data_IF_229907583419
#
_entry.id   IF_229907583419
#
_cell.length_a   1.000
_cell.length_b   1.000
_cell.length_c   1.000
_cell.angle_alpha   90.00
_cell.angle_beta   90.00
_cell.angle_gamma   90.00
#
_symmetry.space_group_name_H-M   'P 1'
#
loop_
_entity.id
_entity.type
_entity.pdbx_description
1 polymer ?
#
# COMPACT_ATOMS: atom_id res chain seq x y z
N UNK A 1 -14.65 -29.28 3.62
CA UNK A 1 -13.35 -29.36 2.86
C UNK A 1 -11.63 -29.62 3.87
N UNK A 2 -11.13 -30.52 3.45
CA UNK A 2 -9.44 -30.43 3.94
C UNK A 2 -9.14 -29.16 3.68
N UNK A 3 -8.55 -28.60 4.24
CA UNK A 3 -7.50 -27.41 3.95
C UNK A 3 -6.49 -28.69 2.99
N UNK A 4 -6.11 -27.35 2.18
CA UNK A 4 -4.84 -27.80 1.48
C UNK A 4 -3.71 -28.34 2.18
N UNK A 5 -3.05 -29.06 1.77
CA UNK A 5 -2.46 -29.94 3.02
C UNK A 5 -0.70 -28.86 2.86
N UNK A 6 -0.81 -27.71 2.12
CA UNK A 6 0.42 -26.82 2.13
C UNK A 6 0.15 -25.71 1.98
N UNK A 7 -0.43 -24.97 3.18
CA UNK A 7 -0.92 -23.83 3.79
C UNK A 7 0.02 -23.43 4.99
N UNK A 8 1.33 -22.97 5.04
CA UNK A 8 1.76 -22.59 6.35
C UNK A 8 0.98 -22.12 7.33
N UNK A 9 0.70 -22.91 8.53
CA UNK A 9 0.35 -22.23 9.94
C UNK A 9 1.13 -22.86 11.11
N UNK A 10 2.30 -21.93 11.02
CA UNK A 10 3.13 -22.24 12.56
C UNK A 10 1.65 -21.63 13.61
N UNK A 11 2.28 -22.51 14.93
CA UNK A 11 1.88 -21.56 15.95
C UNK A 11 1.48 -20.57 16.53
N UNK A 12 3.05 -20.05 16.11
CA UNK A 12 2.97 -18.28 16.62
C UNK A 12 2.99 -17.51 15.13
N UNK A 13 2.17 -17.62 14.20
CA UNK A 13 2.23 -17.12 13.14
C UNK A 13 2.16 -15.26 12.83
N UNK A 14 3.11 -14.98 12.31
CA UNK A 14 2.88 -13.38 12.05
C UNK A 14 2.62 -13.38 10.43
N UNK A 15 1.11 -13.06 10.01
CA UNK A 15 0.87 -13.24 8.37
C UNK A 15 1.01 -11.58 7.78
N UNK A 16 1.68 -11.45 7.00
CA UNK A 16 1.60 -10.47 6.24
C UNK A 16 1.42 -10.59 4.68
N UNK A 17 0.61 -9.67 4.22
CA UNK A 17 0.22 -9.50 2.94
C UNK A 17 0.39 -8.44 2.23
N UNK A 18 1.56 -8.99 0.89
CA UNK A 18 1.83 -7.68 0.35
C UNK A 18 1.30 -7.86 -1.56
N UNK A 19 0.62 -6.88 -2.02
CA UNK A 19 0.10 -6.87 -3.09
C UNK A 19 1.20 -6.77 -3.70
N UNK A 20 1.59 -6.89 -5.31
CA UNK A 20 1.79 -6.97 -6.54
C UNK A 20 3.42 -6.88 -6.43
N UNK A 21 3.63 -8.33 -5.48
CA UNK A 21 5.82 -8.65 -4.84
C UNK A 21 6.08 -9.25 -6.03
N UNK A 22 6.05 -9.40 -7.38
CA UNK A 22 6.57 -9.87 -8.35
C UNK A 22 8.05 -8.95 -9.08
N UNK A 23 8.27 -7.98 -8.32
CA UNK A 23 9.45 -7.12 -9.00
C UNK A 23 9.25 -5.79 -8.09
N UNK A 24 9.83 -4.93 -8.59
CA UNK A 24 9.92 -3.57 -7.94
C UNK A 24 10.32 -3.54 -6.22
N UNK A 25 9.37 -2.47 -5.96
CA UNK A 25 9.02 -2.74 -4.44
C UNK A 25 8.76 -3.57 -3.70
N UNK A 26 7.19 -3.91 -4.21
CA UNK A 26 6.64 -5.23 -3.74
C UNK A 26 7.54 -6.73 -3.39
N UNK A 27 9.09 -6.27 -4.34
CA UNK A 27 10.01 -7.45 -3.95
C UNK A 27 10.73 -7.22 -2.73
N UNK A 28 11.18 -5.93 -2.84
CA UNK A 28 11.95 -5.50 -1.88
C UNK A 28 10.85 -5.49 -0.66
N UNK A 29 9.98 -5.23 -0.50
CA UNK A 29 9.50 -5.20 0.48
C UNK A 29 9.11 -6.60 1.39
N UNK A 30 9.30 -7.55 0.57
CA UNK A 30 9.18 -9.13 1.13
C UNK A 30 10.51 -9.27 1.56
N UNK A 31 12.13 -9.00 0.77
CA UNK A 31 13.06 -9.08 1.03
C UNK A 31 13.46 -8.51 2.45
N UNK A 32 12.58 -7.29 2.91
CA UNK A 32 13.38 -6.54 3.86
C UNK A 32 12.33 -7.29 4.89
N UNK A 33 11.37 -7.20 5.02
CA UNK A 33 10.23 -8.10 5.77
C UNK A 33 11.17 -9.14 6.47
N UNK A 34 11.83 -9.98 5.26
CA UNK A 34 12.73 -10.91 6.53
C UNK A 34 13.51 -10.59 6.88
N UNK A 35 14.87 -9.71 6.49
CA UNK A 35 15.63 -9.32 7.33
C UNK A 35 15.27 -8.58 8.49
N UNK A 36 14.36 -7.55 8.40
CA UNK A 36 13.80 -7.06 10.02
C UNK A 36 12.93 -7.99 10.90
N UNK A 37 12.44 -8.90 10.22
CA UNK A 37 11.45 -9.91 11.08
C UNK A 37 12.44 -10.74 12.27
N UNK A 38 13.16 -11.56 11.32
CA UNK A 38 14.23 -12.24 11.91
C UNK A 38 15.67 -12.07 12.63
N UNK A 39 15.60 -10.31 12.86
CA UNK A 39 16.51 -9.74 13.38
C UNK A 39 15.62 -9.22 14.21
N UNK A 40 14.16 -8.92 14.21
CA UNK A 40 13.98 -7.90 15.52
C UNK A 40 12.40 -8.50 16.55
N UNK A 41 11.98 -9.99 15.69
CA UNK A 41 11.08 -10.80 16.10
C UNK A 41 11.72 -11.86 17.31
N UNK A 42 10.88 -12.40 18.42
CA UNK A 42 11.29 -13.58 19.16
C UNK A 42 11.29 -14.68 18.64
N UNK A 43 12.65 -15.57 19.16
CA UNK A 43 12.43 -16.73 17.89
C UNK A 43 11.54 -17.52 17.66
N UNK A 44 10.72 -17.79 18.75
CA UNK A 44 8.96 -18.46 18.93
C UNK A 44 8.15 -17.99 18.12
N UNK A 45 8.64 -17.25 17.10
CA UNK A 45 7.72 -16.27 15.70
C UNK A 45 8.02 -17.22 14.55
N UNK A 46 7.21 -17.26 13.79
CA UNK A 46 7.86 -17.44 12.32
C UNK A 46 6.78 -17.03 11.63
N UNK A 47 7.53 -16.06 10.40
CA UNK A 47 7.09 -15.28 9.59
C UNK A 47 6.15 -15.69 8.31
N UNK A 48 4.92 -15.74 7.95
CA UNK A 48 4.32 -16.48 6.94
C UNK A 48 3.98 -14.86 6.34
N UNK A 49 4.62 -15.19 4.87
CA UNK A 49 4.81 -13.85 3.62
C UNK A 49 3.87 -14.38 2.89
N UNK A 50 2.83 -13.58 2.95
CA UNK A 50 1.91 -14.27 1.75
C UNK A 50 2.23 -13.15 0.44
N UNK A 51 2.47 -13.46 -0.77
CA UNK A 51 2.63 -12.23 -2.42
C UNK A 51 1.92 -13.01 -2.79
N UNK A 52 1.33 -11.62 -3.46
CA UNK A 52 0.67 -11.92 -4.26
C UNK A 52 0.76 -11.29 -5.70
N UNK A 53 0.70 -11.72 -7.03
CA UNK A 53 0.94 -12.02 -8.15
C UNK A 53 -0.23 -12.10 -9.05
N UNK A 54 -0.07 -11.41 -10.45
CA UNK A 54 -1.10 -12.11 -11.82
C UNK A 54 -1.31 -13.10 -12.50
N UNK A 55 -0.14 -13.65 -11.90
CA UNK A 55 -0.39 -15.60 -12.47
C UNK A 55 0.89 -15.85 -11.25
N UNK A 56 0.39 -17.16 -11.79
CA UNK A 56 1.10 -18.45 -10.96
C UNK A 56 3.03 -18.58 -11.52
N UNK A 57 3.22 -18.14 -12.61
CA UNK A 57 4.33 -18.07 -12.85
C UNK A 57 5.30 -17.45 -12.40
N UNK A 58 4.66 -15.84 -12.58
CA UNK A 58 4.96 -14.88 -11.56
C UNK A 58 5.44 -15.29 -9.77
N UNK A 59 4.39 -15.72 -9.68
CA UNK A 59 4.22 -16.37 -8.02
C UNK A 59 5.53 -17.19 -8.08
N UNK A 60 5.67 -18.19 -8.64
CA UNK A 60 6.85 -19.27 -8.11
C UNK A 60 8.24 -18.47 -8.09
N UNK A 61 8.17 -17.75 -9.61
CA UNK A 61 9.38 -17.08 -9.64
C UNK A 61 9.80 -15.77 -8.55
N UNK A 62 8.86 -15.64 -7.62
CA UNK A 62 8.67 -14.27 -6.97
C UNK A 62 9.03 -14.87 -5.34
N UNK A 63 8.97 -16.48 -5.11
CA UNK A 63 9.09 -17.13 -3.84
C UNK A 63 10.46 -17.78 -3.87
N UNK A 64 10.79 -17.79 -5.22
CA UNK A 64 12.13 -18.55 -5.54
C UNK A 64 13.38 -17.43 -5.55
N UNK A 65 12.96 -16.01 -5.43
CA UNK A 65 13.87 -14.92 -5.86
C UNK A 65 13.67 -14.77 -3.82
N UNK A 66 12.63 -15.55 -3.09
CA UNK A 66 12.65 -14.63 -1.39
C UNK A 66 13.23 -16.24 -0.71
N UNK A 67 13.36 -16.89 -1.42
CA UNK A 67 13.90 -18.08 -0.41
C UNK A 67 15.40 -17.98 -1.08
N UNK A 68 15.99 -17.07 -2.15
CA UNK A 68 17.55 -17.28 -1.86
C UNK A 68 18.19 -16.49 -1.39
N UNK A 69 16.90 -15.11 -1.24
CA UNK A 69 17.29 -13.95 -0.42
C UNK A 69 17.28 -14.28 1.09
N UNK A 70 16.33 -15.07 1.65
CA UNK A 70 16.35 -15.76 2.97
C UNK A 70 17.77 -16.60 2.99
N UNK A 71 18.11 -17.64 2.33
CA UNK A 71 19.60 -18.31 2.03
C UNK A 71 20.58 -17.75 2.08
N UNK A 72 20.44 -16.61 1.65
CA UNK A 72 21.53 -15.35 1.73
C UNK A 72 21.44 -14.94 3.02
N UNK A 73 20.82 -14.33 3.71
CA UNK A 73 20.09 -14.01 5.09
C UNK A 73 21.22 -14.86 6.35
N UNK A 74 20.43 -16.30 5.87
CA UNK A 74 21.25 -17.82 6.56
C UNK A 74 22.47 -17.65 6.51
N UNK A 75 22.87 -17.74 5.33
CA UNK A 75 24.44 -17.97 5.76
C UNK A 75 25.61 -16.94 5.73
N UNK A 76 25.12 -15.79 6.00
CA UNK A 76 25.40 -14.33 6.41
C UNK A 76 25.81 -14.49 8.04
N UNK A 77 24.61 -15.04 8.61
CA UNK A 77 24.21 -15.15 10.14
C UNK A 77 25.13 -16.69 10.49
N UNK A 78 24.86 -17.66 9.63
CA UNK A 78 26.14 -18.80 10.42
C UNK A 78 27.07 -18.12 10.33
N UNK A 79 27.80 -17.82 9.59
CA UNK A 79 29.41 -17.02 9.63
C UNK A 79 29.82 -16.54 10.93
N UNK A 80 28.57 -15.58 11.38
CA UNK A 80 28.65 -15.43 13.17
C UNK A 80 28.32 -16.15 13.94
N UNK A 81 27.52 -16.72 13.73
CA UNK A 81 27.43 -17.54 14.66
C UNK A 81 26.82 -18.89 14.34
N UNK A 82 27.38 -20.34 14.33
CA UNK A 82 27.32 -21.39 13.56
C UNK A 82 25.78 -21.85 14.32
N UNK A 83 25.46 -22.89 13.65
CA UNK A 83 24.08 -23.03 13.95
C UNK A 83 22.77 -22.88 13.50
N UNK A 84 22.69 -21.38 13.53
CA UNK A 84 21.30 -20.40 13.67
C UNK A 84 20.99 -20.19 12.69
N UNK A 85 21.57 -20.62 10.99
CA UNK A 85 21.01 -20.87 9.50
C UNK A 85 19.75 -21.57 9.69
N UNK A 86 19.91 -22.81 10.66
CA UNK A 86 18.86 -23.77 10.59
C UNK A 86 17.40 -23.15 11.48
N UNK A 87 17.70 -22.48 12.25
CA UNK A 87 16.52 -22.23 12.81
C UNK A 87 15.75 -20.71 12.55
N UNK A 88 16.67 -20.00 11.59
CA UNK A 88 16.01 -18.52 10.74
C UNK A 88 15.11 -19.24 9.62
N UNK A 89 16.24 -20.51 9.00
CA UNK A 89 15.58 -20.59 7.91
C UNK A 89 13.88 -21.01 8.41
N UNK A 90 13.44 -22.39 9.25
CA UNK A 90 12.47 -22.62 9.66
C UNK A 90 11.22 -21.74 10.22
N UNK A 91 11.73 -20.73 10.50
CA UNK A 91 11.04 -19.22 11.07
C UNK A 91 10.39 -18.44 9.55
N UNK A 92 10.69 -19.05 8.18
CA UNK A 92 10.16 -17.73 7.24
C UNK A 92 9.42 -19.25 6.45
N UNK A 93 7.92 -18.68 6.32
CA UNK A 93 7.38 -19.58 5.19
C UNK A 93 7.01 -18.57 4.16
N UNK A 94 6.59 -18.97 3.02
CA UNK A 94 6.00 -18.25 1.88
C UNK A 94 4.74 -19.19 1.16
N UNK A 95 3.44 -18.06 0.90
CA UNK A 95 2.49 -18.39 0.27
C UNK A 95 2.49 -17.61 -0.70
N UNK A 96 2.28 -18.26 -1.87
CA UNK A 96 1.72 -17.40 -3.01
C UNK A 96 0.27 -17.56 -3.26
N UNK A 97 -0.49 -15.96 -4.08
CA UNK A 97 -2.15 -16.05 -3.86
C UNK A 97 -1.99 -15.01 -5.78
N UNK A 98 -3.19 -15.78 -5.90
CA UNK A 98 -3.34 -14.58 -7.25
C UNK A 98 -4.12 -13.78 -6.87
N UNK A 99 -3.89 -12.48 -7.31
CA UNK A 99 -4.38 -10.96 -6.99
C UNK A 99 -4.31 -10.21 -8.51
N UNK A 100 -5.57 -10.32 -9.18
CA UNK A 100 -5.70 -8.86 -9.97
C UNK A 100 -6.62 -7.96 -9.48
N UNK A 101 -5.85 -6.30 -9.62
CA UNK A 101 -6.51 -5.68 -8.99
C UNK A 101 -7.71 -4.90 -9.60
N UNK A 102 -7.48 -5.27 -10.69
CA UNK A 102 -8.32 -4.88 -12.06
C UNK A 102 -9.78 -5.67 -12.22
N UNK A 103 -9.90 -6.72 -11.25
CA UNK A 103 -10.73 -7.61 -10.88
C UNK A 103 -11.37 -7.63 -9.95
N UNK A 104 -13.03 -6.97 -9.67
CA UNK A 104 -13.36 -7.05 -8.43
C UNK A 104 -13.42 -8.69 -8.27
N UNK A 105 -14.02 -9.54 -9.04
CA UNK A 105 -14.33 -10.89 -8.64
C UNK A 105 -12.84 -11.34 -8.28
N UNK A 106 -11.23 -10.79 -9.02
CA UNK A 106 -10.65 -11.58 -8.38
C UNK A 106 -10.12 -11.12 -6.84
N UNK A 107 -10.62 -9.97 -6.88
CA UNK A 107 -10.41 -9.61 -4.97
C UNK A 107 -10.99 -10.96 -4.32
N UNK A 108 -12.36 -10.85 -4.40
CA UNK A 108 -13.34 -11.49 -3.72
C UNK A 108 -12.97 -12.71 -3.88
N UNK A 109 -12.45 -13.39 -4.87
CA UNK A 109 -11.86 -15.20 -4.48
C UNK A 109 -10.80 -15.12 -3.52
N UNK A 110 -10.16 -14.69 -3.69
CA UNK A 110 -8.55 -14.40 -2.82
C UNK A 110 -9.12 -13.86 -1.37
N UNK A 111 -9.85 -12.97 -1.19
CA UNK A 111 -10.25 -12.58 0.46
C UNK A 111 -11.32 -14.06 1.52
N UNK A 112 -11.87 -14.57 0.18
CA UNK A 112 -12.80 -15.69 0.46
C UNK A 112 -12.00 -16.90 0.81
N UNK A 113 -10.60 -17.48 -0.08
CA UNK A 113 -9.90 -18.20 -0.21
C UNK A 113 -8.65 -18.11 1.43
N UNK A 114 -8.57 -16.70 1.64
CA UNK A 114 -7.70 -16.52 2.79
C UNK A 114 -8.52 -16.29 3.99
N UNK A 115 -9.76 -16.15 4.37
CA UNK A 115 -10.84 -16.11 5.77
C UNK A 115 -10.58 -17.34 5.87
N UNK A 116 -10.71 -18.33 4.81
CA UNK A 116 -11.25 -19.89 4.81
C UNK A 116 -9.65 -20.57 5.69
N UNK A 117 -8.27 -20.17 5.25
CA UNK A 117 -7.34 -21.04 5.37
C UNK A 117 -6.05 -20.21 5.91
N UNK A 118 -6.56 -18.94 6.48
CA UNK A 118 -5.40 -18.04 7.32
C UNK A 118 -6.02 -17.80 8.57
N UNK A 119 -5.53 -18.04 9.94
CA UNK A 119 -5.99 -17.54 11.21
C UNK A 119 -6.35 -16.38 11.46
N UNK A 120 -5.02 -15.50 11.25
CA UNK A 120 -5.28 -13.76 10.89
C UNK A 120 -4.49 -12.95 10.47
N UNK A 121 -4.45 -11.95 10.23
CA UNK A 121 -3.62 -10.89 9.18
C UNK A 121 -3.06 -10.37 10.07
N UNK A 122 -1.54 -10.03 10.69
CA UNK A 122 -1.27 -9.43 11.16
C UNK A 122 -0.98 -7.72 10.27
N UNK A 123 -0.48 -7.85 8.89
CA UNK A 123 -0.46 -6.61 7.92
C UNK A 123 -0.95 -6.87 6.89
N UNK A 124 -1.49 -6.13 6.24
CA UNK A 124 -1.78 -5.97 4.69
C UNK A 124 -0.99 -4.89 3.81
N UNK A 125 -0.13 -4.87 3.16
CA UNK A 125 0.62 -3.93 2.68
C UNK A 125 0.06 -4.04 1.32
N UNK A 126 -0.93 -2.45 0.70
CA UNK A 126 -1.19 -2.50 -0.62
C UNK A 126 -0.18 -1.71 -1.29
N UNK A 127 0.28 -2.28 -1.32
CA UNK A 127 1.64 -2.03 -2.83
C UNK A 127 1.31 -1.75 -3.86
N UNK A 128 0.59 -2.76 -5.24
CA UNK A 128 0.26 -2.90 -5.98
C UNK A 128 -0.31 -1.78 -6.62
N UNK A 129 0.17 -1.12 -7.72
CA UNK A 129 -0.31 0.03 -8.66
C UNK A 129 0.27 0.39 -9.83
N UNK A 130 -0.43 1.13 -10.58
CA UNK A 130 0.03 1.39 -12.03
C UNK A 130 0.61 3.05 -11.96
N UNK A 131 1.13 3.48 -12.76
CA UNK A 131 1.24 4.93 -13.17
C UNK A 131 0.21 5.18 -14.42
N UNK A 132 -0.29 5.15 -15.02
CA UNK A 132 -1.56 5.67 -16.43
C UNK A 132 -0.08 6.48 -17.45
N UNK A 133 0.40 6.12 -17.00
CA UNK A 133 1.45 7.48 -17.77
C UNK A 133 1.70 7.33 -19.49
N UNK A 134 1.60 7.87 -20.42
CA UNK A 134 1.83 7.63 -21.53
C UNK A 134 3.30 8.23 -22.02
N UNK A 135 4.05 9.63 -21.63
CA UNK A 135 5.49 9.53 -22.14
C UNK A 135 5.39 10.98 -21.05
N UNK A 136 7.05 11.25 -21.01
CA UNK A 136 7.08 12.82 -20.59
C UNK A 136 7.34 13.92 -21.52
N UNK A 137 7.11 15.04 -20.78
CA UNK A 137 7.26 16.56 -21.81
C UNK A 137 8.54 16.15 -21.46
N UNK A 138 9.57 15.67 -22.39
CA UNK A 138 11.30 16.38 -22.40
C UNK A 138 11.81 17.27 -22.72
N UNK A 139 10.82 17.98 -23.31
CA UNK A 139 11.73 19.36 -23.46
C UNK A 139 11.36 20.16 -22.02
N UNK A 140 10.38 20.33 -21.02
CA UNK A 140 10.31 20.76 -20.00
C UNK A 140 11.30 19.34 -18.90
N UNK A 141 11.19 18.66 -19.18
CA UNK A 141 12.09 17.69 -18.15
C UNK A 141 13.39 18.14 -17.82
N UNK A 142 14.32 17.76 -19.39
CA UNK A 142 15.53 18.60 -19.46
C UNK A 142 15.31 19.66 -18.88
N UNK A 143 15.05 21.04 -19.33
CA UNK A 143 14.93 21.99 -18.70
C UNK A 143 14.32 22.38 -17.01
N UNK A 144 13.51 21.61 -16.35
CA UNK A 144 13.48 21.26 -14.98
C UNK A 144 14.65 20.68 -13.97
N UNK A 145 15.06 19.53 -14.84
CA UNK A 145 16.26 19.03 -13.83
C UNK A 145 17.46 19.71 -14.38
N UNK A 146 17.74 20.43 -15.40
CA UNK A 146 19.05 21.28 -15.28
C UNK A 146 18.80 22.62 -14.61
N UNK A 147 17.58 23.23 -14.77
CA UNK A 147 16.84 24.33 -13.39
C UNK A 147 16.66 24.01 -12.26
N UNK A 148 16.25 23.15 -11.77
CA UNK A 148 15.85 22.76 -10.80
C UNK A 148 15.60 21.41 -10.22
N UNK A 149 17.38 20.43 -10.12
CA UNK A 149 17.41 19.09 -10.19
C UNK A 149 16.61 18.52 -9.11
N UNK A 150 17.13 18.87 -7.74
CA UNK A 150 16.59 18.42 -6.22
C UNK A 150 14.91 17.92 -6.89
N UNK A 151 13.52 19.35 -6.82
CA UNK A 151 12.60 19.08 -7.39
C UNK A 151 12.37 18.81 -8.07
N UNK A 152 13.10 18.94 -9.34
CA UNK A 152 12.25 18.00 -10.92
C UNK A 152 12.44 16.13 -10.36
N UNK A 153 13.47 15.75 -9.60
CA UNK A 153 13.14 14.64 -9.48
C UNK A 153 12.77 14.21 -8.01
N UNK A 154 12.48 14.72 -7.41
CA UNK A 154 11.84 14.61 -5.96
C UNK A 154 9.71 14.57 -6.21
N UNK A 155 9.67 15.52 -7.08
CA UNK A 155 8.64 16.32 -7.52
C UNK A 155 8.19 16.74 -9.08
N UNK A 156 8.09 15.57 -9.69
CA UNK A 156 8.27 15.65 -10.96
C UNK A 156 6.78 16.10 -11.94
N UNK A 157 6.29 17.08 -12.26
CA UNK A 157 5.36 18.28 -13.22
C UNK A 157 5.69 18.24 -14.88
N UNK A 158 6.59 16.97 -15.31
CA UNK A 158 6.49 16.95 -16.51
C UNK A 158 6.19 15.34 -17.34
N UNK A 159 5.54 14.92 -15.83
CA UNK A 159 4.52 13.31 -16.77
C UNK A 159 3.58 13.66 -17.42
N UNK A 160 3.66 12.99 -18.44
CA UNK A 160 2.26 12.86 -19.42
C UNK A 160 1.44 11.75 -19.46
N UNK A 161 0.35 11.89 -18.69
CA UNK A 161 -0.77 10.59 -18.56
C UNK A 161 -2.06 10.47 -19.28
N UNK A 162 -2.04 9.49 -19.38
CA UNK A 162 -3.33 9.22 -20.23
C UNK A 162 -4.72 9.66 -19.80
N UNK A 163 -6.51 10.29 -20.50
CA UNK A 163 -7.13 10.69 -19.85
C UNK A 163 -8.15 9.37 -20.34
N UNK A 164 -9.14 9.41 -19.19
CA UNK A 164 -9.76 8.43 -19.54
C UNK A 164 -9.99 6.84 -19.84
N UNK A 165 -9.01 6.07 -19.20
CA UNK A 165 -8.29 5.22 -19.13
C UNK A 165 -9.43 4.05 -18.49
N UNK A 166 -10.10 3.42 -18.83
CA UNK A 166 -11.02 2.49 -18.18
C UNK A 166 -10.57 1.03 -17.85
N UNK A 167 -10.83 0.28 -16.63
CA UNK A 167 -11.03 -0.87 -16.34
C UNK A 167 -11.51 -1.95 -17.36
N UNK A 168 -11.35 -3.17 -17.73
CA UNK A 168 -12.00 -4.13 -18.16
C UNK A 168 -13.43 -4.39 -17.92
N UNK A 169 -14.02 -4.45 -18.60
CA UNK A 169 -15.84 -5.06 -17.85
C UNK A 169 -15.51 -5.99 -16.94
N UNK A 170 -15.94 -5.65 -15.86
CA UNK A 170 -15.78 -6.52 -14.25
C UNK A 170 -17.00 -7.47 -14.46
N UNK A 171 -18.26 -7.86 -15.40
CA UNK A 171 -19.02 -8.80 -15.78
C UNK A 171 -19.17 -9.37 -16.91
N UNK A 172 -18.52 -10.58 -17.08
CA UNK A 172 -18.74 -11.19 -18.34
C UNK A 172 -20.05 -11.04 -19.44
N UNK A 173 -19.73 -10.54 -20.66
CA UNK A 173 -20.89 -10.27 -21.53
C UNK A 173 -22.22 -11.30 -21.48
N UNK A 174 -21.84 -12.66 -21.11
CA UNK A 174 -22.47 -14.06 -20.74
C UNK A 174 -23.29 -13.88 -19.59
N UNK A 175 -23.07 -12.92 -19.23
CA UNK A 175 -23.63 -12.88 -17.64
C UNK A 175 -24.52 -12.18 -17.18
N UNK A 176 -26.08 -12.71 -16.51
CA UNK A 176 -27.05 -12.31 -16.12
C UNK A 176 -28.13 -13.26 -15.89
N UNK A 177 -29.18 -13.31 -14.74
CA UNK A 177 -30.06 -14.00 -14.30
C UNK A 177 -31.34 -13.95 -15.49
N UNK A 178 -31.29 -15.06 -16.11
CA UNK A 178 -32.55 -14.92 -17.44
C UNK A 178 -31.65 -14.42 -18.74
N UNK A 179 -30.59 -13.84 -18.57
CA UNK A 179 -30.26 -13.04 -20.12
C UNK A 179 -29.68 -11.74 -20.25
N UNK A 180 -30.31 -11.13 -18.70
CA UNK A 180 -30.09 -9.77 -18.86
C UNK A 180 -29.09 -8.85 -18.62
N UNK A 181 -28.63 -8.29 -19.84
CA UNK A 181 -27.41 -7.70 -19.55
C UNK A 181 -27.04 -6.56 -18.42
N UNK A 182 -26.72 -6.68 -17.30
CA UNK A 182 -26.56 -6.20 -16.32
C UNK A 182 -25.80 -4.68 -16.42
N UNK A 183 -25.92 -3.90 -16.37
CA UNK A 183 -25.34 -2.23 -16.82
C UNK A 183 -24.50 -1.98 -16.08
N UNK A 184 -23.50 -2.10 -16.56
CA UNK A 184 -21.66 -2.05 -16.43
C UNK A 184 -21.72 -0.52 -15.88
N UNK A 185 -21.23 0.46 -15.29
CA UNK A 185 -20.80 1.55 -15.60
C UNK A 185 -18.75 1.49 -15.67
N UNK A 186 -18.39 2.74 -16.41
CA UNK A 186 -17.02 2.86 -16.57
C UNK A 186 -16.38 3.01 -15.51
N UNK A 187 -15.49 1.82 -15.47
CA UNK A 187 -14.75 1.99 -13.67
C UNK A 187 -13.12 2.68 -14.59
N UNK A 188 -12.46 3.39 -13.29
CA UNK A 188 -11.31 3.94 -13.65
C UNK A 188 -10.15 2.63 -13.32
N UNK A 189 -9.18 2.79 -14.82
CA UNK A 189 -8.47 1.84 -14.58
C UNK A 189 -7.32 2.40 -13.69
N UNK A 190 -6.22 3.35 -13.87
CA UNK A 190 -5.80 3.67 -12.55
C UNK A 190 -6.25 4.02 -11.30
N UNK A 191 -7.42 3.98 -11.06
CA UNK A 191 -8.41 4.45 -9.45
C UNK A 191 -8.46 2.75 -9.07
N UNK A 192 -9.02 1.93 -9.88
CA UNK A 192 -9.13 0.62 -9.60
C UNK A 192 -7.92 -0.34 -9.22
N UNK A 193 -7.23 -0.27 -9.92
CA UNK A 193 -5.23 -0.91 -9.82
C UNK A 193 -5.14 -0.18 -8.44
N UNK A 194 -4.82 1.70 -7.85
CA UNK A 194 -4.22 1.95 -7.38
C UNK A 194 -4.94 2.37 -5.49
N UNK A 195 -6.53 2.23 -5.58
CA UNK A 195 -7.52 2.26 -4.94
C UNK A 195 -8.43 1.46 -4.38
N UNK A 196 -9.02 1.24 -5.66
CA UNK A 196 -10.41 0.75 -5.26
C UNK A 196 -10.20 -1.17 -5.07
N UNK A 197 -9.02 -1.66 -5.75
CA UNK A 197 -8.85 -2.93 -5.73
C UNK A 197 -8.81 -3.23 -4.10
N UNK A 198 -7.91 -2.24 -3.93
CA UNK A 198 -7.35 -2.73 -2.59
C UNK A 198 -8.78 -2.18 -1.58
N UNK A 199 -9.42 -1.53 -1.83
CA UNK A 199 -10.37 -0.68 -0.99
C UNK A 199 -11.48 -2.29 -0.46
N UNK A 200 -11.65 -2.66 -1.57
CA UNK A 200 -12.21 -3.81 -1.30
C UNK A 200 -11.31 -5.04 -0.99
N UNK A 201 -10.48 -5.38 -1.09
CA UNK A 201 -9.46 -6.34 -0.41
C UNK A 201 -9.42 -6.09 0.95
N UNK A 202 -9.40 -4.28 1.47
CA UNK A 202 -9.30 -4.02 3.13
C UNK A 202 -10.73 -4.42 3.57
N UNK A 203 -11.55 -4.32 2.85
CA UNK A 203 -13.06 -4.37 3.59
C UNK A 203 -13.03 -5.94 3.81
N UNK A 204 -13.19 -6.94 2.82
CA UNK A 204 -13.36 -8.34 3.25
C UNK A 204 -12.06 -9.02 3.37
N UNK A 205 -11.11 -8.55 3.54
CA UNK A 205 -9.83 -8.87 4.92
C UNK A 205 -9.87 -8.37 6.42
N UNK A 206 -10.92 -7.56 6.38
CA UNK A 206 -11.42 -6.85 7.72
C UNK A 206 -11.53 -7.74 9.10
N UNK A 207 -12.40 -9.06 8.77
CA UNK A 207 -12.29 -10.29 9.69
C UNK A 207 -11.26 -10.67 10.47
N UNK A 208 -10.08 -11.12 9.38
CA UNK A 208 -8.82 -11.42 9.49
C UNK A 208 -8.02 -10.72 10.24
N UNK A 209 -8.15 -8.91 9.85
CA UNK A 209 -7.03 -8.07 10.77
C UNK A 209 -7.40 -7.86 12.40
N UNK A 210 -8.47 -7.99 12.51
CA UNK A 210 -9.53 -7.98 14.00
C UNK A 210 -9.31 -8.84 14.55
N UNK A 211 -8.20 -10.52 14.44
CA UNK A 211 -8.75 -11.43 15.32
C UNK A 211 -7.32 -11.14 15.62
N UNK A 212 -6.96 -10.06 16.78
CA UNK A 212 -5.73 -10.34 17.77
C UNK A 212 -6.69 -9.78 19.12
N UNK A 213 -5.98 -10.26 20.19
CA UNK A 213 -6.68 -10.55 21.47
C UNK A 213 -6.37 -8.65 22.16
N UNK A 214 -6.91 -8.81 22.78
CA UNK A 214 -7.21 -7.16 23.29
C UNK A 214 -5.59 -7.25 24.09
N UNK A 215 -5.63 -8.23 25.03
CA UNK A 215 -4.25 -8.27 25.66
C UNK A 215 -2.78 -8.74 25.14
N UNK A 216 -2.65 -9.07 23.89
CA UNK A 216 -1.74 -9.22 22.94
C UNK A 216 -1.18 -7.66 23.05
N UNK A 217 -2.06 -6.38 23.18
CA UNK A 217 -1.84 -4.94 22.61
C UNK A 217 -1.03 -5.28 21.43
N UNK A 218 -1.56 -5.64 20.04
CA UNK A 218 -1.18 -6.08 19.38
C UNK A 218 -3.00 -5.79 18.63
N UNK A 219 -2.22 -5.01 16.74
CA UNK A 219 -3.75 -4.83 16.02
C UNK A 219 -3.41 -4.76 14.45
N UNK A 220 -4.11 -5.61 13.63
CA UNK A 220 -4.17 -5.96 12.24
C UNK A 220 -4.22 -4.51 11.81
N UNK A 221 -2.66 -4.47 11.09
CA UNK A 221 -2.59 -3.03 9.55
C UNK A 221 -3.19 -3.24 8.78
N UNK A 222 -3.61 -2.22 8.24
CA UNK A 222 -3.78 -1.95 6.68
C UNK A 222 -2.84 -0.77 6.65
N UNK A 223 -1.72 -0.80 5.76
CA UNK A 223 -0.73 -0.31 5.30
C UNK A 223 -0.72 -0.09 3.67
N UNK A 224 -1.19 1.48 3.51
CA UNK A 224 -1.65 1.87 2.04
C UNK A 224 -0.05 2.67 1.75
N UNK A 225 0.47 2.18 0.61
CA UNK A 225 1.51 2.21 0.06
C UNK A 225 1.28 3.91 -1.03
N UNK A 226 1.29 5.27 -0.58
CA UNK A 226 1.20 6.08 -1.42
C UNK A 226 2.31 6.91 -2.14
N UNK A 227 2.06 7.98 -2.24
CA UNK A 227 3.32 8.69 -2.62
C UNK A 227 3.40 10.02 -2.76
N UNK A 228 4.86 10.63 -2.89
CA UNK A 228 5.03 12.16 -2.94
C UNK A 228 4.22 12.83 -3.55
N UNK A 229 3.48 12.49 -4.26
CA UNK A 229 2.64 12.87 -5.79
C UNK A 229 1.87 13.10 -5.13
N UNK A 230 1.10 12.91 -4.31
CA UNK A 230 0.07 12.62 -3.95
C UNK A 230 -0.95 14.13 -3.84
N UNK A 231 -0.69 15.17 -4.84
CA UNK A 231 -1.19 16.22 -4.89
C UNK A 231 -2.34 16.94 -4.73
N UNK A 232 -3.29 18.15 -4.02
CA UNK A 232 -4.18 18.44 -3.64
C UNK A 232 -4.73 18.82 -5.23
N UNK A 233 -4.41 19.61 -6.09
CA UNK A 233 -4.87 20.11 -7.33
C UNK A 233 -4.95 18.42 -8.16
N UNK A 234 -4.46 17.54 -7.79
CA UNK A 234 -4.68 16.50 -8.75
C UNK A 234 -5.72 16.22 -8.55
N UNK A 235 -6.65 15.95 -7.66
CA UNK A 235 -7.75 15.10 -7.21
C UNK A 235 -9.07 15.93 -7.29
N UNK A 236 -9.97 15.63 -8.01
CA UNK A 236 -11.47 16.45 -7.72
C UNK A 236 -12.48 15.22 -7.18
N UNK A 237 -13.03 15.52 -5.82
CA UNK A 237 -14.22 14.56 -5.51
C UNK A 237 -15.45 14.36 -6.20
N UNK A 238 -15.18 15.15 -7.59
CA UNK A 238 -16.61 15.04 -8.01
C UNK A 238 -16.20 13.94 -9.62
N UNK A 239 -14.51 13.61 -9.61
CA UNK A 239 -14.08 12.65 -10.58
C UNK A 239 -13.20 11.59 -9.85
N UNK A 240 -13.77 11.19 -8.80
CA UNK A 240 -12.98 10.35 -7.95
C UNK A 240 -12.05 8.95 -8.54
N UNK A 241 -12.45 8.41 -9.63
CA UNK A 241 -12.26 7.91 -10.20
C UNK A 241 -10.88 7.98 -11.11
N UNK A 242 -10.64 9.40 -11.92
CA UNK A 242 -9.81 10.01 -12.18
C UNK A 242 -10.18 9.72 -13.97
N UNK A 243 -11.19 9.35 -14.58
CA UNK A 243 -11.42 9.97 -15.63
C UNK A 243 -11.67 10.70 -16.53
N UNK A 244 -12.05 12.09 -15.83
CA UNK A 244 -11.81 13.23 -17.04
C UNK A 244 -10.19 14.08 -16.59
N UNK A 245 -9.67 13.25 -15.52
CA UNK A 245 -8.60 14.29 -14.42
C UNK A 245 -7.40 13.47 -15.44
N UNK A 246 -6.07 14.70 -15.99
CA UNK A 246 -5.05 14.53 -16.39
C UNK A 246 -3.66 13.99 -15.56
N UNK A 247 -4.19 13.62 -14.60
CA UNK A 247 -3.18 13.25 -13.54
C UNK A 247 -3.92 11.84 -12.30
N UNK A 248 -4.20 10.83 -12.92
CA UNK A 248 -5.26 9.72 -12.38
C UNK A 248 -4.34 9.18 -11.56
N UNK A 249 -2.71 8.81 -11.79
CA UNK A 249 -2.15 8.35 -10.35
C UNK A 249 -1.72 9.63 -9.07
N UNK A 250 -1.59 10.63 -9.64
CA UNK A 250 -1.94 11.43 -8.06
C UNK A 250 -2.86 11.53 -7.72
N UNK A 251 -3.50 11.55 -8.60
CA UNK A 251 -5.49 11.82 -7.98
C UNK A 251 -5.75 10.31 -7.05
N UNK A 252 -5.52 9.20 -7.74
CA UNK A 252 -5.65 7.89 -6.84
C UNK A 252 -4.42 8.21 -5.47
N UNK A 253 -3.32 8.52 -5.57
CA UNK A 253 -2.68 8.78 -4.28
C UNK A 253 -2.84 9.98 -3.77
N UNK A 254 -3.56 11.23 -3.85
CA UNK A 254 -4.44 11.99 -3.30
C UNK A 254 -5.45 10.99 -2.35
N UNK A 255 -6.35 10.61 -2.92
CA UNK A 255 -7.42 10.18 -2.30
C UNK A 255 -6.95 8.61 -1.15
N UNK A 256 -5.97 7.89 -1.49
CA UNK A 256 -4.83 7.15 -0.53
C UNK A 256 -4.59 8.12 1.20
N UNK A 257 -4.06 9.36 0.81
CA UNK A 257 -3.90 10.15 1.62
C UNK A 257 -5.08 10.16 2.36
N UNK A 258 -6.23 10.91 1.50
CA UNK A 258 -6.80 11.55 2.40
C UNK A 258 -8.18 10.81 2.89
N UNK A 259 -8.33 9.30 2.65
CA UNK A 259 -9.01 8.19 3.15
C UNK A 259 -8.11 7.22 4.30
N UNK A 260 -6.60 7.47 4.29
CA UNK A 260 -6.28 6.70 5.25
C UNK A 260 -5.86 7.97 6.37
N UNK A 261 -5.36 8.96 6.24
CA UNK A 261 -5.29 9.39 7.44
C UNK A 261 -6.89 9.75 8.05
N UNK A 262 -7.62 10.19 7.27
CA UNK A 262 -9.14 10.24 7.77
C UNK A 262 -9.50 9.49 8.49
N UNK A 263 -9.12 8.33 8.67
CA UNK A 263 -9.44 6.80 8.96
C UNK A 263 -9.29 7.00 10.28
N UNK A 264 -9.07 7.83 11.06
CA UNK A 264 -8.28 7.77 12.43
C UNK A 264 -9.22 9.64 12.89
N UNK A 265 -9.79 9.56 12.54
CA UNK A 265 -10.90 11.05 12.42
C UNK A 265 -12.53 10.11 13.26
N UNK A 266 -12.27 11.16 14.44
CA UNK A 266 -14.44 10.88 14.73
C UNK A 266 -14.98 11.22 13.72
N UNK A 267 -14.76 12.20 12.29
CA UNK A 267 -15.77 12.74 11.73
C UNK A 267 -15.86 11.57 10.84
N UNK A 268 -15.04 10.62 10.85
CA UNK A 268 -15.07 9.58 9.78
C UNK A 268 -15.37 8.62 10.18
N UNK A 269 -15.81 8.42 11.66
CA UNK A 269 -15.37 7.08 12.72
C UNK A 269 -16.33 6.27 12.01
N UNK A 270 -17.87 6.45 11.26
CA UNK A 270 -19.10 5.69 11.12
C UNK A 270 -18.93 4.87 10.05
N UNK A 271 -18.08 5.28 9.06
CA UNK A 271 -18.30 4.93 7.78
C UNK A 271 -16.60 3.89 7.70
N UNK A 272 -15.49 4.28 9.03
CA UNK A 272 -14.45 3.47 8.95
C UNK A 272 -14.98 2.14 9.74
N UNK A 273 -15.76 2.39 10.79
CA UNK A 273 -16.59 1.27 11.69
C UNK A 273 -17.63 0.21 10.83
N UNK A 274 -18.34 1.05 9.62
CA UNK A 274 -19.29 0.15 8.08
C UNK A 274 -17.85 -0.34 7.09
N UNK A 275 -16.68 0.03 7.33
CA UNK A 275 -16.10 -0.50 6.11
C UNK A 275 -14.92 -1.87 6.78
N UNK A 276 -14.84 -1.53 8.62
CA UNK A 276 -14.40 -2.55 9.04
C UNK A 276 -15.43 -3.61 9.66
N UNK A 277 -16.40 -3.44 9.34
CA UNK A 277 -17.25 -4.17 9.70
C UNK A 277 -17.29 -5.60 9.62
N UNK A 278 -17.62 -7.01 10.12
CA UNK A 278 -17.73 -8.19 10.20
C UNK A 278 -18.71 -8.76 10.85
N UNK A 279 -19.07 -9.85 10.59
CA UNK A 279 -20.07 -10.63 11.85
C UNK A 279 -19.31 -11.10 12.45
N UNK A 280 -19.31 -10.22 13.99
CA UNK A 280 -19.26 -10.49 14.94
C UNK A 280 -18.81 -12.21 15.54
N UNK A 281 -17.96 -13.06 15.57
CA UNK A 281 -17.87 -14.55 16.06
C UNK A 281 -18.36 -14.66 17.58
N UNK A 282 -18.95 -15.61 18.17
CA UNK A 282 -19.22 -15.81 19.05
C UNK A 282 -18.42 -15.24 20.82
N UNK A 283 -18.50 -14.89 21.63
CA UNK A 283 -17.99 -13.94 22.55
C UNK A 283 -16.98 -14.50 23.23
N UNK A 284 -16.69 -15.46 22.50
CA UNK A 284 -14.88 -16.08 22.95
C UNK A 284 -13.67 -15.65 22.76
N UNK A 285 -14.15 -14.65 21.99
CA UNK A 285 -12.51 -13.76 21.05
C UNK A 285 -12.86 -12.54 21.79
N UNK A 286 -11.89 -11.81 22.37
CA UNK A 286 -11.55 -10.64 21.73
C UNK A 286 -11.23 -10.05 20.94
N UNK A 287 -11.39 -9.12 20.13
CA UNK A 287 -11.18 -8.60 18.69
C UNK A 287 -10.82 -7.09 19.25
N UNK A 288 -9.58 -6.82 18.32
CA UNK A 288 -9.22 -5.51 18.24
C UNK A 288 -9.46 -5.03 16.66
N UNK A 289 -10.30 -3.59 16.73
CA UNK A 289 -10.04 -2.52 15.71
C UNK A 289 -8.80 -2.33 14.78
N UNK A 290 -8.74 -3.18 13.51
CA UNK A 290 -7.70 -3.00 12.70
C UNK A 290 -7.45 -1.35 12.79
N UNK A 291 -5.88 -1.26 12.22
CA UNK A 291 -5.50 -0.01 11.99
C UNK A 291 -4.96 0.29 10.34
N UNK A 292 -5.22 1.86 10.04
CA UNK A 292 -4.85 2.10 8.61
C UNK A 292 -3.92 2.81 8.92
N UNK A 293 -2.92 2.77 8.13
CA UNK A 293 -1.32 3.62 8.04
C UNK A 293 -1.35 4.15 6.52
N UNK A 294 -0.94 5.08 6.29
CA UNK A 294 -0.31 5.66 4.81
C UNK A 294 0.83 5.97 5.16
N UNK A 295 2.13 4.87 3.95
CA UNK A 295 3.34 5.34 3.48
C UNK A 295 3.65 5.73 2.13
N UNK A 296 5.13 5.77 1.94
CA UNK A 296 5.26 5.92 0.59
C UNK A 296 7.18 5.79 0.75
N UNK A 297 7.33 5.28 -0.61
CA UNK A 297 8.60 4.85 -0.89
C UNK A 297 10.12 5.65 -1.15
N UNK A 298 9.52 6.98 -0.83
CA UNK A 298 10.03 7.99 -1.55
C UNK A 298 10.23 7.41 -3.36
N UNK A 299 11.75 8.06 -3.64
CA UNK A 299 12.15 7.76 -4.67
C UNK A 299 12.93 6.46 -4.67
N UNK A 300 12.59 5.48 -5.80
CA UNK A 300 12.96 4.22 -5.81
C UNK A 300 13.18 3.78 -7.16
N UNK A 301 14.29 2.95 -7.84
CA UNK A 301 13.88 2.76 -8.90
C UNK A 301 13.42 1.52 -9.19
N UNK A 302 12.32 1.13 -10.01
CA UNK A 302 11.26 0.19 -10.16
C UNK A 302 11.04 0.08 -11.44
N UNK A 303 10.33 -0.90 -12.17
CA UNK A 303 9.59 -0.89 -13.61
C UNK A 303 8.23 -0.38 -13.91
N UNK A 304 7.97 1.30 -13.13
CA UNK A 304 6.44 1.27 -13.12
C UNK A 304 6.61 2.14 -14.01
N UNK A 305 7.61 2.74 -14.51
CA UNK A 305 7.68 3.85 -16.00
C UNK A 305 9.03 3.38 -16.73
N UNK A 306 8.43 2.48 -17.88
CA UNK A 306 9.44 1.43 -18.27
C UNK A 306 10.71 2.76 -19.20
N UNK A 307 11.97 2.31 -18.63
CA UNK A 307 12.54 3.32 -19.27
C UNK A 307 14.02 2.81 -20.18
N UNK A 308 14.23 3.09 -21.32
CA UNK A 308 15.31 2.14 -22.45
C UNK A 308 16.43 2.35 -20.96
N UNK A 309 17.49 1.12 -21.46
CA UNK A 309 18.57 0.98 -20.71
C UNK A 309 19.37 2.14 -20.14
N UNK A 310 19.57 3.04 -21.48
CA UNK A 310 20.63 3.75 -21.03
C UNK A 310 19.67 5.19 -20.03
N UNK A 311 18.17 5.59 -20.02
CA UNK A 311 17.74 6.20 -19.45
C UNK A 311 18.03 5.82 -18.25
N UNK A 312 17.22 4.47 -17.72
CA UNK A 312 17.50 4.34 -16.76
C UNK A 312 18.45 3.92 -15.84
N UNK A 313 19.82 4.23 -16.41
CA UNK A 313 21.10 4.43 -15.47
C UNK A 313 21.31 5.96 -15.15
N UNK A 314 21.06 6.82 -16.29
CA UNK A 314 20.80 8.47 -15.97
C UNK A 314 19.55 8.62 -14.86
N UNK A 315 18.78 7.73 -14.48
CA UNK A 315 17.58 7.98 -13.99
C UNK A 315 18.12 7.67 -12.25
N UNK A 316 18.89 6.39 -12.14
CA UNK A 316 20.02 6.00 -10.89
C UNK A 316 20.61 7.45 -10.72
N UNK A 317 21.45 7.84 -11.94
CA UNK A 317 21.97 9.11 -11.61
C UNK A 317 21.60 10.44 -11.16
N UNK A 318 20.74 10.20 -11.53
CA UNK A 318 19.90 11.62 -11.44
C UNK A 318 19.13 11.53 -9.47
N UNK A 319 18.72 10.47 -9.43
CA UNK A 319 18.00 10.13 -7.60
C UNK A 319 19.63 9.90 -6.74
N UNK A 320 20.63 9.86 -7.16
CA UNK A 320 21.64 9.81 -6.32
C UNK A 320 22.57 11.58 -5.95
N UNK A 321 22.65 12.17 -7.34
CA UNK A 321 22.95 13.59 -7.08
C UNK A 321 21.64 14.11 -6.64
N UNK A 322 20.49 14.29 -6.55
CA UNK A 322 19.49 14.87 -6.08
C UNK A 322 19.44 14.22 -4.09
N UNK A 323 20.33 13.00 -3.74
CA UNK A 323 20.26 12.74 -2.55
C UNK A 323 21.53 13.92 -2.26
N UNK A 324 22.74 13.85 -2.62
CA UNK A 324 23.60 14.78 -2.78
C UNK A 324 23.43 16.14 -3.23
N UNK A 325 22.09 16.53 -3.35
CA UNK A 325 21.67 17.79 -3.02
C UNK A 325 20.71 18.21 -1.37
N UNK A 326 20.74 16.99 -1.18
CA UNK A 326 20.27 17.04 0.66
C UNK A 326 18.50 16.53 0.52
N UNK A 327 18.25 15.77 -0.89
CA UNK A 327 16.69 15.54 -0.87
C UNK A 327 17.17 14.14 -0.01
N UNK A 328 15.95 13.76 0.90
CA UNK A 328 15.81 12.37 2.11
C UNK A 328 14.94 11.91 0.65
N UNK A 329 13.86 11.91 0.31
CA UNK A 329 12.73 11.09 -0.29
C UNK A 329 13.57 10.31 -1.75
N UNK A 330 15.25 9.85 -1.83
CA UNK A 330 15.84 9.39 -2.78
C UNK A 330 16.48 8.43 -2.25
N UNK A 331 15.81 7.01 -1.74
CA UNK A 331 15.93 5.70 -1.36
C UNK A 331 16.73 5.32 -2.27
N UNK A 332 16.75 5.45 -3.78
CA UNK A 332 17.08 4.47 -4.91
C UNK A 332 17.08 3.25 -5.15
N UNK A 333 17.44 2.39 -4.04
CA UNK A 333 17.07 1.39 -4.27
C UNK A 333 15.62 0.34 -3.86
N UNK A 334 15.09 -0.70 -3.56
CA UNK A 334 13.74 -0.69 -3.33
C UNK A 334 13.72 -1.72 -2.37
N UNK A 335 14.99 -1.91 -2.01
CA UNK A 335 14.87 -2.32 -0.11
C UNK A 335 14.56 -1.31 0.40
N UNK A 336 15.48 0.05 0.53
CA UNK A 336 15.44 1.39 1.10
C UNK A 336 14.49 1.69 0.86
N UNK A 337 13.46 2.11 -0.51
CA UNK A 337 12.40 2.11 -0.52
C UNK A 337 11.16 1.36 0.08
N UNK A 338 11.59 0.52 1.09
CA UNK A 338 10.95 -0.35 1.64
C UNK A 338 10.60 -0.10 3.08
N UNK A 339 11.45 0.84 3.72
CA UNK A 339 11.51 1.15 4.84
C UNK A 339 10.57 1.19 6.01
N UNK A 340 9.83 2.57 5.48
CA UNK A 340 8.79 2.91 6.20
C UNK A 340 7.44 1.58 6.38
N UNK A 341 7.09 1.08 5.62
CA UNK A 341 6.09 -0.24 5.07
C UNK A 341 6.68 -0.84 6.11
N UNK A 342 7.57 -1.58 6.02
CA UNK A 342 8.13 -2.83 6.87
C UNK A 342 7.98 -2.13 8.16
N UNK A 343 8.60 -0.99 8.26
CA UNK A 343 8.52 -0.81 10.01
C UNK A 343 7.27 -0.74 10.35
N UNK A 344 5.95 -0.40 9.59
CA UNK A 344 4.61 0.33 10.25
C UNK A 344 4.22 -1.38 10.10
N UNK A 345 4.48 -2.48 9.80
CA UNK A 345 4.33 -3.73 9.90
C UNK A 345 4.73 -4.12 11.14
N UNK A 346 6.06 -4.09 11.34
CA UNK A 346 6.48 -5.04 12.51
C UNK A 346 6.84 -3.68 13.97
N UNK A 347 6.75 -2.62 13.81
CA UNK A 347 7.04 -1.82 14.76
C UNK A 347 6.18 -2.46 16.09
N UNK A 348 5.80 -1.76 17.31
CA UNK A 348 5.39 -2.36 18.42
C UNK A 348 3.82 -1.12 18.03
N UNK A 349 2.81 -1.47 18.44
CA UNK A 349 1.24 -0.95 18.50
C UNK A 349 1.84 0.16 19.70
N UNK A 350 1.90 0.07 20.98
CA UNK A 350 2.21 1.12 21.67
C UNK A 350 2.91 2.18 21.23
N UNK A 351 4.15 1.87 20.68
CA UNK A 351 5.11 3.36 19.71
C UNK A 351 4.62 3.97 18.99
N UNK A 352 3.99 3.16 17.77
CA UNK A 352 3.05 4.33 17.12
C UNK A 352 2.07 4.71 17.21
N UNK A 353 0.99 4.77 18.57
CA UNK A 353 0.05 5.12 19.28
C UNK A 353 0.77 6.04 19.79
N UNK A 354 1.80 6.13 20.59
CA UNK A 354 2.53 7.26 21.13
C UNK A 354 3.47 8.46 20.26
N UNK A 355 3.42 7.74 19.43
CA UNK A 355 3.96 8.66 18.22
C UNK A 355 2.51 9.81 17.57
N UNK A 356 1.87 8.95 17.10
CA UNK A 356 0.63 9.97 16.58
C UNK A 356 -0.32 10.79 17.63
N UNK A 357 -0.25 9.70 18.80
CA UNK A 357 -0.68 10.75 20.17
C UNK A 357 0.10 12.07 20.06
N UNK A 358 1.51 12.29 20.04
CA UNK A 358 2.27 12.97 20.33
C UNK A 358 2.17 14.43 19.30
N UNK A 359 2.14 13.53 18.07
CA UNK A 359 2.55 14.36 16.74
C UNK A 359 1.53 14.30 15.93
N UNK A 360 0.58 13.56 15.87
CA UNK A 360 -0.78 13.73 15.28
C UNK A 360 -0.33 12.28 14.10
N UNK A 361 -2.08 12.46 13.62
CA UNK A 361 -2.25 11.18 12.39
C UNK A 361 -0.92 11.75 11.21
N UNK A 362 -0.55 10.55 10.34
CA UNK A 362 0.17 11.39 9.38
C UNK A 362 1.03 10.25 8.48
N UNK A 363 1.71 10.91 7.72
CA UNK A 363 2.13 10.04 6.66
C UNK A 363 3.66 9.59 6.66
N UNK A 364 3.77 8.68 6.61
CA UNK A 364 5.65 7.69 6.93
C UNK A 364 6.17 7.62 5.42
N UNK A 365 7.32 8.19 5.88
CA UNK A 365 8.01 7.80 4.41
C UNK A 365 9.28 7.14 4.68
N UNK A 366 9.77 6.70 3.48
CA UNK A 366 10.95 6.06 3.11
C UNK A 366 11.99 7.18 3.15
N UNK A 367 13.23 7.42 4.13
CA UNK A 367 14.45 8.37 3.62
C UNK A 367 15.48 8.16 3.49
N UNK A 368 15.89 8.58 2.96
CA UNK A 368 17.73 8.68 3.10
C UNK A 368 18.47 9.67 4.02
N UNK A 369 19.88 9.63 4.49
CA UNK A 369 20.83 10.51 4.98
C UNK A 369 21.42 11.04 3.25
N UNK A 370 22.05 11.38 3.41
CA UNK A 370 23.71 11.76 2.38
C UNK A 370 24.32 10.84 1.52
N UNK A 371 25.35 9.69 3.11
CA UNK A 371 25.56 8.61 2.76
C UNK A 371 24.50 7.44 2.16
N UNK A 372 23.04 7.94 2.06
CA UNK A 372 22.33 6.40 1.57
C UNK A 372 21.70 5.61 2.92
N UNK A 373 22.09 6.39 3.81
CA UNK A 373 21.42 5.57 5.28
C UNK A 373 20.06 5.78 5.29
N UNK A 374 19.36 4.53 5.33
CA UNK A 374 17.47 4.34 5.41
C UNK A 374 16.98 5.07 6.68
N UNK A 375 15.65 5.49 6.58
CA UNK A 375 15.05 5.76 8.28
C UNK A 375 13.61 5.73 7.71
N UNK A 376 12.85 6.00 8.35
CA UNK A 376 11.63 6.11 8.53
C UNK A 376 11.78 7.60 9.27
N UNK A 377 10.89 8.60 8.10
CA UNK A 377 10.29 10.11 8.50
C UNK A 377 9.22 10.40 8.13
N UNK A 378 8.61 11.45 8.76
CA UNK A 378 6.96 11.82 8.57
C UNK A 378 6.83 12.41 7.22
N UNK A 379 6.09 12.90 6.58
CA UNK A 379 5.61 13.27 5.50
C UNK A 379 4.77 14.57 5.64
N UNK A 380 4.80 15.72 4.59
CA UNK A 380 3.82 16.78 4.95
C UNK A 380 3.14 16.40 3.95
N UNK A 381 1.85 16.31 4.06
CA UNK A 381 0.59 16.32 3.25
C UNK A 381 -0.36 17.36 3.36
N UNK A 382 -0.16 17.88 2.00
CA UNK A 382 -0.69 18.65 1.55
C UNK A 382 -2.48 19.36 2.12
N UNK A 383 -2.69 20.61 2.45
CA UNK A 383 -3.70 20.82 3.29
C UNK A 383 -3.78 20.01 4.69
N UNK A 384 -3.22 19.01 4.94
CA UNK A 384 -3.27 18.60 6.49
C UNK A 384 -1.65 18.50 7.29
N UNK A 385 -0.63 18.84 6.48
CA UNK A 385 0.80 19.04 7.72
C UNK A 385 1.62 17.90 8.08
N UNK A 386 2.27 17.84 8.55
CA UNK A 386 2.70 16.45 9.37
C UNK A 386 1.72 15.50 10.40
N UNK A 387 0.25 16.54 10.54
CA UNK A 387 0.15 15.72 11.94
C UNK A 387 -1.02 15.71 12.17
N UNK A 388 -1.82 17.33 11.10
CA UNK A 388 -2.96 17.97 11.47
C UNK A 388 -2.80 18.72 12.36
N UNK A 389 -1.71 19.48 12.61
CA UNK A 389 -1.57 20.47 14.04
C UNK A 389 -1.63 21.58 13.14
N UNK A 390 -1.47 23.15 13.47
CA UNK A 390 -1.65 24.03 12.94
C UNK A 390 -0.36 24.78 13.74
N UNK A 391 0.51 25.37 13.04
CA UNK A 391 1.81 25.83 13.64
C UNK A 391 2.90 24.63 13.73
N UNK A 392 2.82 23.71 13.18
CA UNK A 392 3.79 22.25 13.16
C UNK A 392 5.41 22.96 12.80
N UNK A 393 5.99 22.55 13.62
CA UNK A 393 7.49 22.68 12.91
C UNK A 393 7.59 21.94 11.67
N UNK A 394 8.22 22.77 10.48
CA UNK A 394 8.90 22.63 9.57
C UNK A 394 9.61 21.56 9.60
N UNK A 395 9.80 20.27 8.29
CA UNK A 395 11.23 19.47 9.19
C UNK A 395 11.54 19.20 7.70
N UNK A 396 12.81 18.64 7.28
CA UNK A 396 13.15 18.42 6.03
C UNK A 396 12.78 17.80 5.14
N UNK A 397 12.81 17.94 3.77
CA UNK A 397 11.94 17.02 2.98
C UNK A 397 10.60 17.64 2.56
N UNK A 398 10.25 18.81 2.96
CA UNK A 398 8.90 20.07 2.34
C UNK A 398 9.05 19.99 1.12
N UNK A 399 7.79 19.98 0.07
CA UNK A 399 8.02 20.25 -1.05
C UNK A 399 8.08 21.71 -1.30
N UNK A 400 8.94 22.31 -2.16
CA UNK A 400 9.00 23.83 -2.81
C UNK A 400 7.64 24.73 -2.52
N UNK A 401 6.51 23.89 -3.25
CA UNK A 401 5.10 24.34 -3.08
C UNK A 401 4.80 24.37 -2.05
N UNK A 402 4.95 23.42 -0.83
CA UNK A 402 4.32 23.48 0.20
C UNK A 402 3.62 24.79 1.08
N UNK A 403 2.70 24.51 1.54
CA UNK A 403 1.78 26.16 2.37
C UNK A 403 1.88 25.49 3.74
N UNK A 404 2.01 26.03 4.45
CA UNK A 404 1.95 26.53 6.16
C UNK A 404 0.47 26.02 6.15
N UNK A 405 0.28 25.13 7.34
CA UNK A 405 -1.35 24.51 7.21
C UNK A 405 -2.37 25.54 8.06
N UNK A 406 -3.51 26.27 7.41
CA UNK A 406 -4.34 26.48 8.41
C UNK A 406 -5.83 25.95 8.76
N UNK A 407 -5.98 26.45 9.76
CA UNK A 407 -7.44 25.69 10.31
C UNK A 407 -8.74 25.20 9.38
N UNK A 408 -8.95 26.48 8.48
CA UNK A 408 -9.18 26.22 7.25
C UNK A 408 -9.17 25.14 6.11
N UNK A 409 -7.88 24.99 5.63
CA UNK A 409 -7.38 23.58 4.71
C UNK A 409 -7.46 22.78 5.67
N UNK A 410 -7.03 22.62 7.38
CA UNK A 410 -7.25 21.21 7.62
C UNK A 410 -8.82 21.00 7.65
N UNK A 411 -9.59 22.00 8.64
CA UNK A 411 -11.15 21.36 8.19
C UNK A 411 -11.41 20.70 6.65
N UNK A 412 -11.07 21.83 5.61
CA UNK A 412 -11.35 20.96 4.09
C UNK A 412 -10.45 20.17 4.01
N UNK A 413 -9.26 19.64 4.08
CA UNK A 413 -9.19 18.00 4.30
C UNK A 413 -10.11 17.02 5.28
N UNK A 414 -10.32 17.33 6.00
CA UNK A 414 -11.16 16.39 6.81
C UNK A 414 -12.58 16.36 6.52
N UNK A 415 -12.94 17.72 5.66
CA UNK A 415 -14.41 17.11 4.88
C UNK A 415 -14.42 16.93 3.76
N UNK A 416 -13.42 16.97 2.94
CA UNK A 416 -13.10 16.09 1.81
C UNK A 416 -12.85 14.91 2.05
N UNK A 417 -12.23 14.35 3.25
CA UNK A 417 -11.62 12.75 3.20
C UNK A 417 -12.73 12.48 4.31
N UNK A 418 -14.17 12.91 4.76
CA UNK A 418 -15.46 12.47 4.74
C UNK A 418 -16.31 12.42 3.64
N UNK A 419 -16.08 13.23 2.36
CA UNK A 419 -16.98 12.96 1.13
C UNK A 419 -16.57 11.89 0.36
N UNK A 420 -14.71 11.75 0.68
CA UNK A 420 -14.25 10.05 -0.36
C UNK A 420 -15.39 8.84 0.83
N UNK A 421 -14.88 9.16 1.83
CA UNK A 421 -15.53 7.52 2.40
C UNK A 421 -17.10 7.45 2.08
N UNK A 422 -17.49 8.36 2.10
CA UNK A 422 -19.53 8.30 1.91
C UNK A 422 -19.20 7.82 0.14
N UNK A 423 -18.48 8.52 -0.57
CA UNK A 423 -18.45 7.93 -1.88
C UNK A 423 -17.85 6.39 -2.25
N UNK A 424 -17.28 6.05 -1.94
CA UNK A 424 -16.13 4.89 -1.53
C UNK A 424 -17.37 3.85 -1.22
N UNK A 425 -17.95 4.34 -0.14
CA UNK A 425 -19.26 2.93 0.65
C UNK A 425 -20.69 3.47 -0.44
N UNK A 426 -20.19 4.01 -1.16
CA UNK A 426 -21.56 4.14 -2.43
C UNK A 426 -20.79 3.43 -2.95
N UNK A 427 -19.84 3.50 -3.91
CA UNK A 427 -18.83 3.02 -4.84
C UNK A 427 -19.34 1.28 -4.84
N UNK A 428 -18.60 0.59 -3.96
CA UNK A 428 -18.47 -0.47 -2.76
C UNK A 428 -19.87 -1.04 -2.69
N UNK A 429 -20.62 -0.59 -2.11
CA UNK A 429 -22.25 -1.63 -2.08
C UNK A 429 -22.68 -1.17 -3.80
N UNK A 430 -22.84 -0.36 -4.20
CA UNK A 430 -23.05 -0.32 -5.94
C UNK A 430 -22.83 -1.75 -6.70
N UNK A 431 -21.31 -1.69 -6.45
CA UNK A 431 -20.32 -3.03 -7.45
C UNK A 431 -20.55 -4.32 -6.92
N UNK A 432 -20.94 -4.59 -5.26
CA UNK A 432 -20.96 -5.60 -4.54
C UNK A 432 -22.53 -6.28 -5.09
N UNK A 433 -23.61 -5.11 -5.11
CA UNK A 433 -24.95 -5.47 -6.12
C UNK A 433 -24.65 -5.58 -7.19
N UNK A 434 -24.18 -5.24 -8.19
CA UNK A 434 -24.46 -5.50 -9.50
C UNK A 434 -23.47 -6.50 -9.63
N UNK A 435 -22.45 -7.11 -8.98
CA UNK A 435 -21.71 -8.35 -9.35
C UNK A 435 -22.64 -9.44 -8.71
N UNK A 436 -23.34 -9.49 -7.41
CA UNK A 436 -24.49 -10.38 -7.24
C UNK A 436 -25.08 -10.52 -7.98
N UNK A 437 -26.10 -9.44 -8.65
CA UNK A 437 -27.14 -9.37 -9.94
C UNK A 437 -26.75 -10.07 -10.94
N UNK A 438 -25.86 -10.34 -11.40
CA UNK A 438 -24.72 -10.57 -12.56
C UNK A 438 -24.55 -11.84 -12.31
N UNK A 439 -24.58 -12.67 -10.96
CA UNK A 439 -24.51 -14.13 -10.89
C UNK A 439 -22.90 -14.23 -10.52
N UNK A 440 -22.23 -13.23 -10.31
CA UNK A 440 -20.66 -14.13 -10.80
C UNK A 440 -20.02 -12.77 -9.38
N UNK A 441 -20.63 -12.83 -8.87
CA UNK A 441 -20.33 -12.05 -7.35
C UNK A 441 -20.10 -13.64 -5.95
N UNK A 442 -19.04 -13.36 -5.29
CA UNK A 442 -18.25 -14.23 -4.17
C UNK A 442 -18.69 -14.11 -3.01
N UNK A 443 -19.64 -14.82 -2.39
CA UNK A 443 -20.33 -14.84 -0.87
C UNK A 443 -19.31 -15.08 -0.15
N UNK A 444 -19.38 -13.88 0.65
CA UNK A 444 -18.13 -13.62 1.86
C UNK A 444 -18.61 -14.07 2.95
N UNK A 445 -19.45 -15.32 3.04
CA UNK A 445 -19.68 -16.22 4.16
C UNK A 445 -18.80 -16.27 5.82
#
# INVERSE_FOLDING_TARGET
MSLPEDIPQPENGFYVLVTGANSGLGLGIGTRLIDEFLQTRPQSESLVLIITTRDKRKGDATVQKLREHLQKVCRRVERSVPGMAMVLQRRVHFRQEILDLLSLVSVQRLCKRLRQTTPKLDAVICNAGIGGWTDLNWPLAVWKILTDWKSAVTFPTFKLSAVGWRAKPQIPSSSGEGGKKVEEPPLGEVFCANFFGHYLLGHYLAPLLARHDEREQTRGRLIWVSSLEAYEHAFDINDIQGLAGKQPYESSKRLTDLTAITSRLPSTSPLVDKYLAYPKEPPEHTTTKPRIYVSHPGVCGTAIFPLPLVLDYLWFMAMFIARWLGSQWHPATVEKGACAMVWLALAQQSSLDAMEEREGVGKWGSATDWWGRERVERTEVEGWGWGGRVGEAKRKGRSPYARDLTAADREAFEETGRRCWVEMERLRGEWEGRLEEAGVGVAME
#
